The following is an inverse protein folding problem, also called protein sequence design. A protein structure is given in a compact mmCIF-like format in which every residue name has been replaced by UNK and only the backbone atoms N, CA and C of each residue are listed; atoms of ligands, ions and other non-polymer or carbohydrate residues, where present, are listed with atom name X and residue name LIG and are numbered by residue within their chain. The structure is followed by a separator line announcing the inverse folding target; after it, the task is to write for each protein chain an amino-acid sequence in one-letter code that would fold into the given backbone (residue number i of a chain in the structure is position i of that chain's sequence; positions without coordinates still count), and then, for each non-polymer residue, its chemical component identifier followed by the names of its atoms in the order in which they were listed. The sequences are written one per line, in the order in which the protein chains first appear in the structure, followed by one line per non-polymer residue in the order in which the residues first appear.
data_IF_032897028952
#
_entry.id   IF_032897028952
#
_cell.length_a   1.000
_cell.length_b   1.000
_cell.length_c   1.000
_cell.angle_alpha   90.00
_cell.angle_beta   90.00
_cell.angle_gamma   90.00
#
_symmetry.space_group_name_H-M   'P 1'
#
loop_
_entity.id
_entity.type
_entity.pdbx_description
1 polymer ?
#
# COMPACT_ATOMS: atom_id res chain seq x y z
N UNK A 1 -13.49 -0.19 7.90
CA UNK A 1 -12.73 -1.29 8.00
C UNK A 1 -11.43 -0.99 7.15
N UNK A 2 -10.09 -0.89 7.52
CA UNK A 2 -9.40 -0.26 6.45
C UNK A 2 -8.30 -1.52 6.10
N UNK A 3 -7.48 -2.02 5.11
CA UNK A 3 -7.01 -2.46 4.72
C UNK A 3 -5.87 -2.35 3.72
N UNK A 4 -4.74 -2.38 4.10
CA UNK A 4 -3.80 -2.11 2.88
C UNK A 4 -2.88 -3.94 2.79
N UNK A 5 -3.05 -3.96 1.31
CA UNK A 5 -2.63 -4.85 0.51
C UNK A 5 -1.18 -4.36 -0.03
N UNK A 6 0.12 -5.19 0.05
CA UNK A 6 0.71 -5.09 -0.27
C UNK A 6 1.48 -6.40 -1.32
N UNK A 7 1.56 -5.89 -2.46
CA UNK A 7 2.25 -6.81 -3.18
C UNK A 7 3.41 -7.26 -3.65
N UNK A 8 4.69 -8.17 -3.89
CA UNK A 8 6.16 -7.70 -3.74
C UNK A 8 6.36 -8.66 -4.45
N UNK A 9 5.69 -9.05 -5.23
CA UNK A 9 5.74 -10.67 -5.97
C UNK A 9 6.54 -10.39 -7.22
N UNK A 10 6.57 -9.01 -7.62
CA UNK A 10 6.99 -8.79 -8.41
C UNK A 10 8.23 -7.72 -8.55
N UNK A 11 8.89 -7.77 -9.54
CA UNK A 11 10.02 -6.57 -9.64
C UNK A 11 9.40 -4.75 -9.12
N UNK A 12 7.96 -4.62 -9.88
CA UNK A 12 7.23 -3.21 -9.45
C UNK A 12 6.56 -3.89 -8.21
N UNK A 13 5.91 -4.35 -7.60
CA UNK A 13 4.92 -4.70 -6.56
C UNK A 13 4.07 -3.15 -6.45
N UNK A 14 3.22 -3.33 -5.88
CA UNK A 14 2.12 -2.92 -5.43
C UNK A 14 1.44 -2.08 -4.56
N UNK A 15 0.67 -1.23 -4.09
CA UNK A 15 0.53 -1.08 -2.57
C UNK A 15 -0.90 -0.42 -2.69
N UNK A 16 -2.01 -0.73 -2.09
CA UNK A 16 -3.59 -0.98 -2.23
C UNK A 16 -4.15 -0.50 -1.07
N UNK A 17 -5.07 0.17 -0.81
CA UNK A 17 -5.75 0.55 0.44
C UNK A 17 -7.00 0.59 0.23
N UNK A 18 -7.90 -0.32 0.45
CA UNK A 18 -9.15 -0.64 0.73
C UNK A 18 -10.20 -0.08 2.23
N UNK A 19 -11.42 0.50 1.87
CA UNK A 19 -11.89 0.70 3.18
C UNK A 19 -13.86 0.26 2.63
N UNK A 20 -13.86 -0.68 3.59
CA UNK A 20 -15.13 -1.06 3.65
C UNK A 20 -15.62 -2.27 2.17
N UNK A 21 -14.61 -2.76 1.53
CA UNK A 21 -13.93 -3.67 0.65
C UNK A 21 -14.08 -2.73 -0.83
N UNK A 22 -14.09 -1.16 -0.75
CA UNK A 22 -14.06 -0.47 -1.73
C UNK A 22 -12.64 -0.13 -1.60
N UNK A 23 -12.05 -0.42 -3.45
CA UNK A 23 -10.50 0.28 -3.58
C UNK A 23 -10.71 1.60 -3.10
N UNK A 24 -10.18 2.12 -2.79
CA UNK A 24 -9.75 3.49 -2.29
C UNK A 24 -8.48 4.36 -3.89
N UNK A 25 -7.35 3.28 -3.27
CA UNK A 25 -6.30 3.83 -4.52
C UNK A 25 -5.49 2.29 -4.87
N UNK A 26 -4.81 2.57 -5.82
CA UNK A 26 -3.80 1.59 -5.53
C UNK A 26 -2.49 2.67 -6.21
N UNK A 27 -1.17 1.63 -6.13
CA UNK A 27 0.06 2.23 -6.42
C UNK A 27 0.57 1.36 -6.91
N UNK A 28 1.37 1.14 -8.47
CA UNK A 28 2.13 0.27 -9.16
C UNK A 28 3.14 1.21 -9.00
N UNK A 29 4.26 0.06 -8.22
CA UNK A 29 5.37 0.75 -7.86
C UNK A 29 6.74 0.47 -9.22
N UNK A 30 6.62 0.97 -10.42
CA UNK A 30 7.57 0.90 -11.02
C UNK A 30 8.58 1.65 -11.36
N UNK A 31 9.87 0.68 -10.70
CA UNK A 31 11.20 1.68 -10.19
C UNK A 31 12.19 0.89 -10.29
N UNK A 32 13.16 1.63 -10.78
CA UNK A 32 14.15 0.52 -10.50
C UNK A 32 15.33 0.54 -9.20
N UNK A 33 15.37 1.16 -7.92
CA UNK A 33 15.29 0.95 -7.11
C UNK A 33 14.54 -0.13 -6.76
N UNK A 34 15.16 -0.53 -4.84
CA UNK A 34 15.10 -1.56 -4.26
C UNK A 34 13.63 -1.23 -3.68
N UNK A 35 12.98 -2.13 -3.63
CA UNK A 35 11.33 -2.56 -3.05
C UNK A 35 11.19 -2.09 -1.51
N UNK A 36 12.20 -2.36 -0.64
CA UNK A 36 12.54 -1.90 0.33
C UNK A 36 12.37 -0.13 0.67
N UNK A 37 13.37 0.47 -0.07
CA UNK A 37 13.02 1.93 0.22
C UNK A 37 11.90 2.49 -0.60
N UNK A 38 11.12 2.22 -1.50
CA UNK A 38 9.85 2.36 -2.05
C UNK A 38 8.51 2.55 -1.18
N UNK A 39 8.49 1.22 -0.28
CA UNK A 39 7.04 0.65 -0.29
C UNK A 39 7.25 1.87 1.35
N UNK A 40 7.53 2.13 2.31
CA UNK A 40 7.37 2.98 3.54
C UNK A 40 6.96 3.97 2.90
N UNK A 41 7.87 4.60 1.80
CA UNK A 41 6.91 6.07 1.78
C UNK A 41 5.89 6.16 0.80
N UNK A 42 5.43 4.79 -0.23
CA UNK A 42 4.96 4.80 -0.71
C UNK A 42 2.87 4.45 0.29
N UNK A 43 3.44 4.26 0.97
CA UNK A 43 2.70 3.39 2.46
C UNK A 43 1.77 4.92 2.92
N UNK A 44 3.39 5.59 3.34
CA UNK A 44 3.05 7.16 3.85
C UNK A 44 2.44 7.89 3.25
N UNK A 45 2.68 8.35 1.80
CA UNK A 45 1.84 9.21 0.98
C UNK A 45 0.56 8.53 0.75
N UNK A 46 0.22 7.10 0.47
CA UNK A 46 -1.26 6.94 0.31
C UNK A 46 -2.14 7.16 1.48
N UNK A 47 -1.74 6.84 2.88
CA UNK A 47 -2.09 7.23 3.99
C UNK A 47 -2.63 8.77 3.62
N UNK A 48 -1.53 9.34 3.51
CA UNK A 48 -1.84 10.77 3.82
C UNK A 48 -3.02 11.51 2.74
N UNK A 49 -2.93 11.10 1.54
CA UNK A 49 -3.84 11.48 0.57
C UNK A 49 -5.14 10.90 0.74
N UNK A 50 -5.16 9.75 1.39
CA UNK A 50 -6.64 9.14 1.92
C UNK A 50 -7.03 9.86 3.26
N UNK A 51 -6.71 10.63 4.12
CA UNK A 51 -6.72 10.87 5.23
C UNK A 51 -6.88 9.76 6.49
N UNK A 52 -5.98 9.04 6.19
CA UNK A 52 -6.27 7.65 7.09
C UNK A 52 -5.11 7.41 8.18
N UNK A 53 -5.42 6.90 8.98
CA UNK A 53 -4.33 6.90 9.74
C UNK A 53 -4.01 5.92 9.93
N UNK A 54 -2.82 5.11 10.33
CA UNK A 54 -2.14 3.99 10.38
C UNK A 54 -2.58 3.35 11.56
N UNK A 55 -3.04 3.55 12.83
CA UNK A 55 -4.16 2.91 13.99
C UNK A 55 -5.04 2.52 13.51
N UNK A 56 -5.83 3.08 11.64
CA UNK A 56 -7.34 2.76 11.45
C UNK A 56 -7.05 1.52 10.73
N UNK A 57 -5.71 0.95 10.44
CA UNK A 57 -5.67 -0.11 9.30
C UNK A 57 -5.88 -1.74 10.35
N UNK A 58 -6.78 -1.57 9.91
CA UNK A 58 -7.18 -3.36 10.58
C UNK A 58 -6.01 -4.48 10.10
N UNK A 59 -6.30 -4.66 8.72
CA UNK A 59 -5.02 -5.81 8.12
C UNK A 59 -4.09 -5.53 7.25
N UNK A 60 -3.12 -6.06 7.29
CA UNK A 60 -2.23 -6.12 6.71
C UNK A 60 -2.14 -7.21 5.35
N UNK A 61 -2.29 -7.24 4.07
CA UNK A 61 -1.82 -8.22 3.51
C UNK A 61 -0.78 -8.09 2.67
N UNK A 62 0.27 -9.04 2.50
CA UNK A 62 1.76 -8.90 2.11
C UNK A 62 1.85 -10.33 1.27
N UNK A 63 2.31 -10.02 -0.28
CA UNK A 63 2.60 -11.28 -1.49
C UNK A 63 4.06 -10.98 -1.58
N UNK A 64 4.52 -12.06 -0.67
CA UNK A 64 6.18 -12.47 -1.09
C UNK A 64 6.65 -13.42 -1.71
#
# INVERSE_FOLDING_TARGET
MLILALDTTTFCGSVALLENQRLIGEVNLDSPVTFSERLLPVVERRLKFSRCWLEELVVYAVWV
#
